data_IF_655712583676
#
_entry.id   IF_655712583676
#
_cell.length_a   1.000
_cell.length_b   1.000
_cell.length_c   1.000
_cell.angle_alpha   90.00
_cell.angle_beta   90.00
_cell.angle_gamma   90.00
#
_symmetry.space_group_name_H-M   'P 1'
#
loop_
_entity.id
_entity.type
_entity.pdbx_description
1 polymer ?
#
# COMPACT_ATOMS: atom_id res chain seq x y z
N UNK A 1 9.53 50.66 2.03
CA UNK A 1 8.11 49.31 2.39
C UNK A 1 8.68 48.77 3.47
N UNK A 2 7.82 48.84 4.32
CA UNK A 2 8.19 48.09 5.52
C UNK A 2 7.67 46.86 5.26
N UNK A 3 8.33 45.86 5.71
CA UNK A 3 7.77 44.43 5.64
C UNK A 3 6.92 43.82 6.96
N UNK A 4 5.97 43.39 7.00
CA UNK A 4 5.16 43.13 7.65
C UNK A 4 4.60 41.72 7.89
N UNK A 5 5.79 41.10 9.16
CA UNK A 5 5.81 39.71 9.55
C UNK A 5 4.42 39.08 9.90
N UNK A 6 4.11 38.39 9.59
CA UNK A 6 2.51 37.61 10.46
C UNK A 6 2.78 36.39 11.33
N UNK A 7 3.39 36.76 12.43
CA UNK A 7 3.49 36.02 13.48
C UNK A 7 2.12 35.74 14.26
N UNK A 8 1.68 34.72 14.59
CA UNK A 8 0.33 34.71 15.02
C UNK A 8 -0.44 35.34 15.01
N UNK A 9 -0.63 35.74 14.18
CA UNK A 9 -1.96 37.02 13.40
C UNK A 9 -1.98 38.53 14.36
N UNK A 10 -0.71 38.89 14.54
CA UNK A 10 -0.02 40.32 14.64
C UNK A 10 0.71 40.72 13.50
N UNK A 11 0.46 41.63 13.45
CA UNK A 11 1.30 42.66 12.30
C UNK A 11 3.01 43.38 13.23
N UNK A 12 3.90 42.31 12.79
CA UNK A 12 5.52 42.52 13.58
C UNK A 12 6.48 42.99 12.23
N UNK A 13 6.97 44.36 12.75
CA UNK A 13 8.12 44.88 11.42
C UNK A 13 8.99 43.93 11.99
N UNK A 14 10.19 44.12 10.82
CA UNK A 14 11.38 43.21 11.23
C UNK A 14 12.31 44.34 12.08
N UNK A 15 12.18 45.57 12.11
CA UNK A 15 12.54 46.15 13.00
C UNK A 15 12.68 46.00 14.60
N UNK A 16 12.00 45.61 14.82
CA UNK A 16 11.43 44.84 16.22
C UNK A 16 11.79 43.83 16.56
N UNK A 17 12.87 42.97 15.63
CA UNK A 17 13.89 41.98 16.16
C UNK A 17 14.85 42.10 16.24
N UNK A 18 15.43 41.02 17.13
CA UNK A 18 16.83 41.69 18.12
C UNK A 18 17.46 40.34 17.89
N UNK A 19 19.09 40.81 17.17
CA UNK A 19 20.50 39.84 16.56
C UNK A 19 20.01 38.94 18.12
N UNK A 20 20.44 37.79 17.80
CA UNK A 20 20.42 37.05 19.10
C UNK A 20 21.73 36.18 18.25
N UNK A 21 22.09 35.73 17.73
CA UNK A 21 23.01 35.18 17.24
C UNK A 21 23.68 35.20 15.91
N UNK A 22 24.60 35.28 14.82
CA UNK A 22 25.42 35.10 13.59
C UNK A 22 25.65 33.27 13.57
N UNK A 23 24.86 32.78 13.04
CA UNK A 23 25.61 31.22 12.82
C UNK A 23 26.28 31.35 11.47
N UNK A 24 26.21 31.94 10.30
CA UNK A 24 27.42 31.91 9.03
C UNK A 24 27.05 33.72 8.98
N UNK A 25 28.48 34.00 7.75
CA UNK A 25 28.91 35.12 7.48
C UNK A 25 29.85 34.78 6.42
N UNK A 26 29.76 34.47 5.49
CA UNK A 26 30.72 34.55 4.01
C UNK A 26 30.55 35.20 2.89
N UNK A 27 31.32 35.38 2.19
CA UNK A 27 30.91 36.48 0.71
C UNK A 27 29.70 35.86 0.03
N UNK A 28 29.39 35.05 0.36
CA UNK A 28 27.74 34.59 -0.41
C UNK A 28 26.79 34.68 0.33
N UNK A 29 26.83 34.84 2.02
CA UNK A 29 25.23 34.87 2.53
C UNK A 29 25.77 34.83 3.70
N UNK A 30 24.93 35.75 4.44
CA UNK A 30 24.42 35.89 6.13
C UNK A 30 23.45 35.29 6.57
N UNK A 31 23.60 34.33 7.81
CA UNK A 31 22.63 33.53 8.59
C UNK A 31 22.87 34.08 9.77
N UNK A 32 21.58 34.56 10.37
CA UNK A 32 21.27 35.19 11.72
C UNK A 32 20.29 34.78 12.15
N UNK A 33 20.46 34.15 13.51
CA UNK A 33 19.10 33.59 14.87
C UNK A 33 18.84 35.35 15.07
N UNK A 34 17.31 35.43 14.85
CA UNK A 34 16.86 36.89 15.87
C UNK A 34 15.79 36.61 16.26
N UNK A 35 15.44 37.56 17.12
CA UNK A 35 13.82 37.14 18.51
C UNK A 35 13.15 38.13 17.87
N UNK A 36 12.18 38.03 18.31
CA UNK A 36 10.86 38.92 18.87
C UNK A 36 11.12 39.21 20.39
N UNK A 37 11.46 40.66 20.93
CA UNK A 37 11.43 40.23 22.39
C UNK A 37 9.92 40.52 23.07
N UNK A 38 9.43 40.76 21.81
CA UNK A 38 7.75 40.80 22.74
C UNK A 38 6.97 39.40 22.83
N UNK A 39 7.80 38.50 22.03
CA UNK A 39 6.84 37.03 21.86
C UNK A 39 7.84 35.79 22.28
N UNK A 40 9.19 36.81 22.70
CA UNK A 40 9.79 35.42 22.71
C UNK A 40 9.84 34.47 21.21
N UNK A 41 10.01 34.34 20.47
CA UNK A 41 9.64 33.70 19.12
C UNK A 41 11.02 34.16 18.72
N UNK A 42 11.43 32.88 18.08
CA UNK A 42 13.03 32.89 17.49
C UNK A 42 12.60 32.65 15.60
N UNK A 43 13.60 33.04 15.01
CA UNK A 43 13.46 32.87 13.30
C UNK A 43 14.89 33.13 12.73
N UNK A 44 15.46 32.26 11.68
CA UNK A 44 16.40 32.79 10.43
C UNK A 44 16.31 33.40 9.61
N UNK A 45 17.12 34.13 9.75
CA UNK A 45 17.24 35.74 8.89
C UNK A 45 18.22 35.29 7.93
N UNK A 46 18.51 35.10 6.16
CA UNK A 46 19.33 34.39 5.52
C UNK A 46 19.55 35.67 4.77
N UNK A 47 20.30 35.85 4.59
CA UNK A 47 20.94 37.56 3.35
C UNK A 47 21.97 36.49 2.58
N UNK A 48 21.14 36.55 1.29
CA UNK A 48 22.42 35.97 0.08
C UNK A 48 22.34 36.66 -1.03
N UNK A 49 23.49 36.84 -1.89
CA UNK A 49 23.81 37.71 -2.22
C UNK A 49 23.53 37.33 -4.00
N UNK A 50 22.87 35.92 -4.28
CA UNK A 50 22.18 35.70 -5.42
C UNK A 50 20.67 35.73 -5.07
N UNK A 51 20.01 36.62 -6.28
CA UNK A 51 18.64 36.36 -6.95
C UNK A 51 17.92 34.88 -6.86
N UNK A 52 17.87 34.63 -5.28
CA UNK A 52 17.45 33.10 -5.08
C UNK A 52 15.46 33.41 -4.95
N UNK A 53 15.02 34.32 -4.96
CA UNK A 53 13.70 35.32 -3.95
C UNK A 53 12.65 33.99 -4.76
N UNK A 54 13.01 33.61 -6.19
CA UNK A 54 11.97 32.77 -6.89
C UNK A 54 11.73 30.71 -6.04
N UNK A 55 12.59 30.51 -5.55
CA UNK A 55 12.93 29.54 -5.10
C UNK A 55 12.05 29.69 -3.65
N UNK A 56 12.73 30.84 -3.18
CA UNK A 56 12.07 31.13 -1.49
C UNK A 56 10.29 31.53 -1.42
N UNK A 57 9.75 31.83 -2.75
CA UNK A 57 8.19 32.51 -2.67
C UNK A 57 7.96 31.04 -3.66
N UNK A 58 8.30 30.38 -3.83
CA UNK A 58 7.65 28.78 -4.22
C UNK A 58 7.62 28.12 -3.07
N UNK A 59 8.63 28.12 -2.22
CA UNK A 59 8.77 27.36 -1.02
C UNK A 59 7.79 28.03 0.10
N UNK A 60 7.77 29.18 0.25
CA UNK A 60 6.44 29.72 1.09
C UNK A 60 5.66 29.45 0.80
N UNK A 61 4.73 28.56 -0.18
CA UNK A 61 3.73 27.97 -0.39
C UNK A 61 3.64 26.75 -0.42
N UNK A 62 4.72 26.04 0.29
CA UNK A 62 4.59 24.55 0.51
C UNK A 62 4.36 23.72 1.89
N UNK A 63 3.12 23.43 2.39
CA UNK A 63 2.71 22.99 3.04
C UNK A 63 3.52 21.40 3.82
N UNK A 64 4.55 21.20 4.53
CA UNK A 64 5.27 20.34 4.74
C UNK A 64 6.15 20.03 5.87
N UNK A 65 5.72 19.28 7.17
CA UNK A 65 6.33 19.60 8.44
C UNK A 65 8.16 19.22 8.51
N UNK A 66 8.47 18.61 7.66
CA UNK A 66 10.12 18.26 7.28
C UNK A 66 10.65 19.64 6.53
N UNK A 67 9.87 20.78 6.12
CA UNK A 67 10.53 22.11 5.59
C UNK A 67 9.90 22.92 6.03
N UNK A 68 11.02 24.24 6.85
CA UNK A 68 10.82 24.99 7.91
C UNK A 68 10.16 25.98 7.04
N UNK A 69 9.15 26.77 7.64
CA UNK A 69 8.27 27.94 7.13
C UNK A 69 8.97 28.83 6.22
N UNK A 70 8.90 29.48 5.41
CA UNK A 70 8.77 30.71 4.89
C UNK A 70 8.16 31.77 5.34
N UNK A 71 8.59 33.03 6.07
CA UNK A 71 7.32 33.64 6.78
C UNK A 71 7.54 34.89 5.58
N UNK A 72 8.76 35.71 5.35
CA UNK A 72 8.84 36.58 4.49
C UNK A 72 10.25 36.10 3.43
N UNK A 73 9.97 36.78 2.06
CA UNK A 73 11.01 37.06 1.25
C UNK A 73 11.07 38.59 0.37
N UNK A 74 12.05 39.06 0.66
CA UNK A 74 12.24 40.30 0.09
C UNK A 74 13.49 40.29 -0.75
N UNK A 75 13.69 41.01 -2.11
CA UNK A 75 15.31 41.48 -2.79
C UNK A 75 15.00 43.23 -2.80
N UNK A 76 15.99 43.49 -1.65
CA UNK A 76 16.76 44.31 -1.85
C UNK A 76 18.35 44.59 -2.39
N UNK A 77 19.44 45.19 -1.82
CA UNK A 77 20.49 44.55 -2.81
C UNK A 77 21.17 43.42 -2.42
N UNK A 78 20.27 42.09 -1.95
CA UNK A 78 20.35 41.11 -1.33
C UNK A 78 18.95 40.31 -1.15
N UNK A 79 19.32 39.14 -1.77
CA UNK A 79 17.80 38.47 -1.27
C UNK A 79 18.10 37.89 0.40
N UNK A 80 16.25 38.68 0.87
CA UNK A 80 16.24 38.23 2.74
C UNK A 80 15.65 37.23 2.34
N UNK A 81 15.53 36.23 3.55
CA UNK A 81 14.38 35.61 3.61
C UNK A 81 14.24 35.47 5.22
N UNK A 82 13.18 35.57 5.57
CA UNK A 82 12.76 34.99 6.75
C UNK A 82 11.91 33.75 7.47
N UNK A 83 12.68 32.47 7.56
CA UNK A 83 12.46 31.64 7.98
C UNK A 83 11.97 30.95 9.32
N UNK A 84 11.53 29.69 9.58
CA UNK A 84 11.55 29.20 10.22
C UNK A 84 12.59 28.69 11.41
N UNK A 85 12.38 29.54 13.09
CA UNK A 85 13.51 28.75 13.77
C UNK A 85 13.55 27.35 13.59
N UNK A 86 14.28 25.95 13.67
CA UNK A 86 14.03 24.37 13.93
C UNK A 86 15.05 24.78 15.01
N UNK A 87 14.49 24.41 16.14
CA UNK A 87 15.15 23.85 17.50
C UNK A 87 15.83 22.03 16.73
N UNK A 88 17.13 21.99 16.63
CA UNK A 88 17.34 20.81 16.66
C UNK A 88 19.14 20.78 16.17
N UNK A 89 19.87 19.81 15.91
CA UNK A 89 21.01 19.51 15.91
C UNK A 89 21.31 18.78 14.31
N UNK A 90 22.25 19.18 13.32
CA UNK A 90 22.50 18.80 11.96
C UNK A 90 22.98 17.14 12.33
N UNK A 91 22.25 16.34 10.96
CA UNK A 91 22.84 15.04 11.08
C UNK A 91 24.54 14.99 11.18
N UNK A 92 24.93 15.62 10.58
CA UNK A 92 26.42 15.70 10.54
C UNK A 92 26.74 16.22 12.33
N UNK A 93 26.44 17.21 12.72
CA UNK A 93 26.89 17.31 13.44
C UNK A 93 26.24 15.84 15.20
N UNK A 94 25.22 15.17 15.19
CA UNK A 94 24.76 14.19 15.46
C UNK A 94 25.97 13.39 15.51
N UNK A 95 26.49 12.76 14.39
CA UNK A 95 27.41 11.45 14.07
C UNK A 95 29.05 12.14 14.58
N UNK A 96 29.12 13.66 14.37
CA UNK A 96 30.45 14.26 15.12
C UNK A 96 30.74 13.94 16.18
N UNK A 97 29.75 13.89 17.13
CA UNK A 97 29.35 13.85 18.56
C UNK A 97 29.13 12.50 19.21
N UNK A 98 29.13 11.27 17.86
CA UNK A 98 29.42 9.74 18.20
C UNK A 98 28.04 9.52 19.01
N UNK A 99 26.87 10.33 18.81
CA UNK A 99 25.46 9.59 19.03
C UNK A 99 25.28 8.40 17.83
N UNK A 100 24.61 7.23 18.87
CA UNK A 100 24.21 6.45 18.11
C UNK A 100 22.65 6.43 17.42
N UNK A 101 22.49 6.21 15.88
CA UNK A 101 21.16 6.15 16.23
C UNK A 101 20.31 4.71 16.54
N UNK A 102 18.86 5.05 17.47
CA UNK A 102 18.01 4.22 17.80
C UNK A 102 17.49 3.25 16.71
N UNK A 103 17.64 1.99 16.81
CA UNK A 103 16.79 1.30 15.88
C UNK A 103 15.84 1.65 15.14
N UNK A 104 15.66 1.82 14.14
CA UNK A 104 14.79 2.35 13.20
C UNK A 104 14.61 3.34 12.68
N UNK A 105 15.62 4.31 13.72
CA UNK A 105 15.63 5.78 13.46
C UNK A 105 15.74 6.42 12.07
N UNK A 106 17.03 5.47 11.46
CA UNK A 106 17.33 6.12 10.06
C UNK A 106 15.95 5.58 9.40
N UNK A 107 15.51 4.52 9.11
CA UNK A 107 14.62 4.40 8.26
C UNK A 107 13.09 5.37 8.18
N UNK A 108 13.52 5.96 9.78
CA UNK A 108 12.46 7.32 10.43
C UNK A 108 12.52 8.46 9.10
N UNK A 109 14.17 8.41 9.52
CA UNK A 109 14.44 10.21 8.64
C UNK A 109 14.38 9.67 7.19
N UNK A 110 14.81 8.76 6.83
CA UNK A 110 14.01 8.38 5.15
C UNK A 110 13.42 8.60 5.35
N UNK A 111 12.07 8.13 5.76
CA UNK A 111 10.81 8.46 5.10
C UNK A 111 10.12 9.69 5.26
N UNK A 112 10.83 10.42 6.33
CA UNK A 112 10.33 12.37 6.61
C UNK A 112 10.85 12.98 5.68
N UNK A 113 12.76 12.63 5.21
CA UNK A 113 13.29 13.10 3.85
C UNK A 113 12.63 12.81 2.56
N UNK A 114 12.11 11.66 2.44
CA UNK A 114 11.15 11.41 1.06
C UNK A 114 9.98 12.44 1.18
N UNK A 115 9.66 12.58 2.05
CA UNK A 115 7.93 13.19 2.57
C UNK A 115 8.34 14.95 2.10
N UNK A 116 9.42 15.48 2.61
CA UNK A 116 10.53 16.48 1.72
C UNK A 116 10.99 16.92 0.83
N UNK A 117 11.46 15.97 -0.32
CA UNK A 117 11.69 15.81 -1.37
C UNK A 117 10.39 15.64 -1.96
N UNK A 118 9.37 14.63 -1.59
CA UNK A 118 7.97 14.45 -2.67
C UNK A 118 7.40 16.31 -2.76
N UNK A 119 7.73 16.91 -1.42
CA UNK A 119 6.67 17.78 -1.65
C UNK A 119 7.20 18.91 -2.62
N UNK A 120 8.95 19.08 -2.48
CA UNK A 120 9.60 19.75 -3.72
C UNK A 120 9.64 19.56 -4.73
N UNK A 121 9.68 18.46 -5.37
CA UNK A 121 9.35 17.81 -6.68
C UNK A 121 7.94 18.00 -7.35
N UNK A 122 7.23 18.32 -6.32
CA UNK A 122 5.42 18.49 -6.60
C UNK A 122 5.53 20.04 -6.90
N UNK A 123 6.53 20.93 -6.81
CA UNK A 123 6.57 22.38 -7.36
C UNK A 123 7.61 22.73 -8.18
N UNK A 124 8.50 21.04 -8.85
CA UNK A 124 9.23 21.16 -9.71
C UNK A 124 10.54 21.95 -9.19
N UNK A 125 10.64 21.56 -7.79
CA UNK A 125 11.91 22.35 -7.07
C UNK A 125 12.62 20.84 -6.80
N UNK A 126 14.08 21.22 -7.06
CA UNK A 126 15.27 20.14 -7.02
C UNK A 126 15.94 21.44 -6.00
N UNK A 127 16.40 20.12 -5.11
CA UNK A 127 17.64 20.97 -3.94
C UNK A 127 19.10 20.66 -4.46
N UNK A 128 19.49 19.90 -4.82
CA UNK A 128 20.64 20.14 -5.05
C UNK A 128 22.00 19.54 -3.97
N UNK A 129 21.80 20.00 -2.55
CA UNK A 129 22.95 19.63 -1.80
C UNK A 129 22.33 19.18 -0.61
N UNK A 130 21.10 17.86 -0.81
CA UNK A 130 20.78 16.87 -0.07
C UNK A 130 21.71 16.20 0.61
N UNK A 131 22.64 16.77 2.11
CA UNK A 131 23.58 15.79 3.12
C UNK A 131 22.93 15.95 4.91
N UNK A 132 23.86 15.42 5.20
CA UNK A 132 23.70 15.49 6.53
C UNK A 132 23.77 16.62 7.54
N UNK A 133 24.62 17.80 6.87
CA UNK A 133 24.84 19.00 7.50
C UNK A 133 23.45 20.00 7.03
N UNK A 134 22.81 19.46 5.84
CA UNK A 134 21.62 20.23 5.43
C UNK A 134 20.05 19.67 6.12
N UNK A 135 20.50 18.74 7.17
CA UNK A 135 18.97 18.11 7.71
C UNK A 135 19.27 17.98 9.30
N UNK A 136 18.39 19.11 10.04
CA UNK A 136 18.46 19.12 10.94
C UNK A 136 17.30 18.12 12.11
N UNK A 137 18.03 17.81 13.03
CA UNK A 137 17.19 16.48 13.87
C UNK A 137 16.54 16.95 15.16
N UNK A 138 15.28 17.09 15.89
CA UNK A 138 15.26 17.41 17.02
C UNK A 138 15.27 16.08 17.60
N UNK A 139 15.15 15.89 19.32
CA UNK A 139 15.00 15.04 20.33
C UNK A 139 14.04 14.26 19.90
N UNK A 140 13.27 14.70 19.45
CA UNK A 140 12.25 13.55 19.11
C UNK A 140 12.28 12.73 18.07
N UNK A 141 13.12 13.07 17.09
CA UNK A 141 13.66 12.10 15.55
C UNK A 141 13.22 12.77 14.68
N UNK A 142 12.63 14.06 15.10
CA UNK A 142 11.74 14.92 13.57
C UNK A 142 12.85 15.61 13.06
N UNK A 143 13.29 15.85 11.96
CA UNK A 143 13.50 16.35 10.83
C UNK A 143 12.95 17.03 10.18
N UNK A 144 13.98 18.22 9.83
CA UNK A 144 13.69 19.40 8.67
C UNK A 144 14.90 19.11 7.75
N UNK A 145 14.42 19.42 6.61
CA UNK A 145 15.50 20.02 5.42
C UNK A 145 15.69 21.27 5.24
N UNK A 146 16.25 21.95 5.07
CA UNK A 146 17.16 23.20 5.10
C UNK A 146 18.39 23.10 4.31
N UNK A 147 18.61 25.13 3.77
CA UNK A 147 19.36 25.22 2.68
C UNK A 147 19.26 25.08 1.53
N UNK A 148 18.74 26.05 0.73
CA UNK A 148 17.84 26.11 -0.36
C UNK A 148 18.75 26.79 -1.14
N UNK A 149 20.04 27.27 -0.85
CA UNK A 149 20.59 28.57 -1.60
C UNK A 149 21.11 27.84 -3.18
N UNK A 150 21.43 26.77 -3.37
CA UNK A 150 21.70 25.90 -4.56
C UNK A 150 20.44 25.32 -5.31
N UNK A 151 18.88 25.36 -4.61
CA UNK A 151 18.12 24.67 -5.45
C UNK A 151 17.96 25.34 -6.67
N UNK A 152 17.44 24.92 -7.55
CA UNK A 152 16.59 24.79 -8.86
C UNK A 152 15.10 24.53 -9.30
N UNK A 153 14.69 25.34 -10.32
CA UNK A 153 13.27 25.08 -10.95
C UNK A 153 13.56 24.10 -11.88
N UNK A 154 13.12 22.35 -11.88
CA UNK A 154 13.10 22.15 -13.29
C UNK A 154 11.96 22.50 -14.55
N UNK A 155 12.69 22.99 -15.10
CA UNK A 155 12.03 23.54 -16.67
C UNK A 155 12.32 22.74 -17.74
N UNK A 156 11.65 22.32 -18.64
CA UNK A 156 11.65 21.42 -20.08
C UNK A 156 12.69 22.43 -20.77
N UNK A 157 13.12 23.58 -20.41
CA UNK A 157 14.25 23.57 -20.95
C UNK A 157 15.88 23.07 -20.67
N UNK A 158 16.31 22.51 -21.39
CA UNK A 158 17.77 21.66 -21.44
C UNK A 158 18.86 23.05 -20.69
N UNK A 159 19.00 23.14 -20.04
CA UNK A 159 19.72 24.21 -19.50
C UNK A 159 20.91 23.29 -19.00
N UNK A 160 22.33 23.17 -19.32
CA UNK A 160 23.51 22.33 -18.76
C UNK A 160 23.68 23.47 -17.64
N UNK A 161 23.69 23.06 -16.19
CA UNK A 161 24.59 23.83 -15.08
C UNK A 161 25.82 24.43 -15.35
N UNK A 162 26.16 25.48 -15.62
CA UNK A 162 27.22 26.26 -16.37
C UNK A 162 28.13 26.46 -14.93
N UNK A 163 27.79 26.75 -13.78
CA UNK A 163 28.55 26.36 -12.23
C UNK A 163 28.55 24.94 -11.93
N UNK A 164 29.96 24.18 -11.53
CA UNK A 164 30.11 23.41 -10.51
C UNK A 164 29.74 23.70 -8.97
N UNK A 165 28.53 23.49 -9.07
CA UNK A 165 27.58 23.45 -7.34
C UNK A 165 27.85 21.79 -6.88
N UNK A 166 27.17 21.72 -5.45
CA UNK A 166 27.43 20.59 -4.95
C UNK A 166 28.34 20.11 -4.26
N UNK A 167 27.99 19.41 -2.80
CA UNK A 167 28.92 18.90 -2.10
C UNK A 167 29.70 17.31 -2.52
N UNK A 168 30.77 17.14 -2.60
CA UNK A 168 31.97 16.07 -2.82
C UNK A 168 31.23 14.80 -2.21
N UNK A 169 30.61 13.52 -2.75
CA UNK A 169 30.54 12.34 -1.69
C UNK A 169 29.06 12.59 -1.80
N UNK A 170 27.97 14.03 -1.99
CA UNK A 170 27.15 13.54 -2.31
C UNK A 170 26.28 14.06 -3.79
N UNK A 171 27.18 14.73 -4.22
CA UNK A 171 26.95 15.51 -5.54
C UNK A 171 26.74 14.39 -6.83
N UNK A 172 25.98 14.00 -7.38
CA UNK A 172 26.41 12.97 -8.71
C UNK A 172 27.22 13.53 -9.67
N UNK A 173 27.19 12.66 -10.63
CA UNK A 173 28.55 13.48 -11.49
C UNK A 173 27.79 14.62 -12.59
N UNK A 174 26.45 14.23 -12.79
CA UNK A 174 25.51 15.44 -13.73
C UNK A 174 25.39 16.81 -13.38
N UNK A 175 25.75 16.95 -11.99
CA UNK A 175 25.77 18.07 -11.19
C UNK A 175 27.25 18.62 -11.62
N UNK A 176 28.19 18.35 -11.60
CA UNK A 176 29.63 18.89 -12.00
C UNK A 176 30.08 19.47 -13.51
N UNK A 177 28.23 19.59 -14.59
CA UNK A 177 28.51 20.25 -15.19
C UNK A 177 28.18 19.63 -17.10
N UNK A 178 28.29 18.10 -16.43
CA UNK A 178 28.39 16.92 -17.63
C UNK A 178 27.14 17.30 -18.28
N UNK A 179 25.77 16.65 -17.44
CA UNK A 179 24.61 16.89 -17.75
C UNK A 179 23.86 17.39 -17.12
N UNK A 180 22.16 17.70 -17.13
CA UNK A 180 21.47 18.34 -16.70
C UNK A 180 20.96 18.05 -15.81
N UNK A 181 20.86 18.76 -14.41
CA UNK A 181 20.45 18.18 -13.36
C UNK A 181 18.87 18.11 -13.55
N UNK A 182 18.24 17.13 -12.58
CA UNK A 182 16.74 16.62 -12.59
C UNK A 182 16.49 15.96 -11.04
N UNK A 183 14.85 15.66 -11.03
CA UNK A 183 14.77 14.89 -9.64
C UNK A 183 15.91 13.97 -9.43
N UNK A 184 16.66 12.82 -10.19
CA UNK A 184 17.86 12.20 -10.04
C UNK A 184 18.51 12.47 -9.26
N UNK A 185 19.05 13.53 -9.44
CA UNK A 185 20.22 14.35 -8.67
C UNK A 185 19.59 14.17 -7.58
N UNK A 186 18.09 14.82 -6.79
CA UNK A 186 18.25 14.40 -4.96
C UNK A 186 18.09 12.88 -4.74
N UNK A 187 17.26 11.99 -5.63
CA UNK A 187 17.58 10.80 -5.36
C UNK A 187 18.80 10.16 -5.34
N UNK A 188 19.85 10.88 -5.86
CA UNK A 188 21.32 10.17 -5.71
C UNK A 188 22.02 10.78 -4.06
N UNK A 189 21.76 11.96 -3.87
CA UNK A 189 21.89 12.71 -2.83
C UNK A 189 21.74 12.43 -1.82
N UNK A 190 20.04 11.86 -1.47
CA UNK A 190 19.34 10.83 -0.37
C UNK A 190 19.70 9.71 -0.54
N UNK A 191 20.38 8.97 -1.70
CA UNK A 191 21.38 7.51 -1.75
C UNK A 191 22.23 7.65 -0.59
N UNK A 192 23.21 8.85 -0.97
CA UNK A 192 24.49 9.12 -0.58
C UNK A 192 24.56 9.72 0.86
N UNK A 193 23.28 10.14 1.45
CA UNK A 193 22.97 10.91 2.94
C UNK A 193 22.92 9.76 3.44
N UNK A 194 21.72 8.46 3.05
CA UNK A 194 21.23 7.54 3.70
C UNK A 194 22.18 6.36 4.08
N UNK A 195 23.40 6.28 3.22
CA UNK A 195 24.61 5.17 3.22
C UNK A 195 25.75 5.65 4.29
N UNK A 196 25.53 7.06 4.18
CA UNK A 196 26.54 7.48 5.28
C UNK A 196 25.87 8.01 6.59
N UNK A 197 24.77 7.53 6.88
CA UNK A 197 24.25 7.52 8.39
C UNK A 197 23.86 6.17 8.76
N UNK A 198 23.88 5.21 7.73
CA UNK A 198 24.06 3.49 8.14
C UNK A 198 25.39 3.21 8.35
N UNK A 199 26.48 4.25 8.13
CA UNK A 199 27.80 3.56 9.03
C UNK A 199 27.97 3.72 10.15
N UNK A 200 27.24 4.73 10.88
CA UNK A 200 26.91 5.40 12.25
C UNK A 200 25.74 4.02 13.22
N UNK A 201 25.21 2.83 12.40
CA UNK A 201 24.28 2.06 12.81
C UNK A 201 24.48 0.59 12.65
N UNK A 202 24.39 0.15 13.26
CA UNK A 202 24.85 -1.51 13.00
C UNK A 202 23.32 -2.00 12.18
N UNK A 203 22.61 -1.28 11.79
CA UNK A 203 21.34 -1.78 11.26
C UNK A 203 21.49 -1.85 9.27
N UNK A 204 21.65 -3.46 8.95
CA UNK A 204 22.01 -3.94 7.82
C UNK A 204 20.74 -4.52 7.35
N UNK A 205 20.37 -3.85 6.17
CA UNK A 205 18.93 -4.51 5.49
C UNK A 205 18.60 -3.56 4.17
N UNK A 206 17.35 -3.62 3.83
CA UNK A 206 16.76 -3.50 2.65
C UNK A 206 17.24 -2.08 2.21
N UNK A 207 16.83 -0.79 2.95
CA UNK A 207 17.08 0.27 3.07
C UNK A 207 18.82 0.76 2.84
N UNK A 208 19.39 0.43 2.97
CA UNK A 208 21.05 0.00 2.36
C UNK A 208 21.11 -0.20 0.83
N UNK A 209 20.41 -1.56 0.27
CA UNK A 209 19.99 -1.52 -1.25
C UNK A 209 19.47 -0.75 -1.77
N UNK A 210 18.36 -0.06 -1.29
CA UNK A 210 17.76 1.12 -1.46
C UNK A 210 18.45 2.20 -1.83
N UNK A 211 19.84 2.77 -0.54
CA UNK A 211 20.49 3.96 -0.94
C UNK A 211 21.85 3.07 -1.81
N UNK A 212 22.06 2.27 -1.62
CA UNK A 212 23.04 1.64 -3.30
C UNK A 212 22.71 2.07 -4.31
N UNK A 213 20.90 1.66 -4.49
CA UNK A 213 20.36 2.30 -6.45
C UNK A 213 20.22 3.26 -5.98
N UNK A 214 19.94 3.97 -5.64
CA UNK A 214 19.67 5.82 -5.66
C UNK A 214 21.18 6.29 -6.08
N UNK A 215 22.18 5.27 -5.94
CA UNK A 215 23.46 6.58 -5.66
C UNK A 215 24.37 5.64 -7.38
N UNK A 216 23.12 4.81 -7.97
CA UNK A 216 23.92 4.80 -9.80
C UNK A 216 24.94 5.24 -10.35
N UNK A 217 25.88 5.42 -11.18
CA UNK A 217 26.26 6.33 -11.68
C UNK A 217 25.49 7.05 -12.97
N UNK A 218 24.89 5.60 -13.32
CA UNK A 218 24.05 5.93 -14.18
C UNK A 218 22.54 6.66 -14.18
N UNK A 219 22.03 7.87 -14.12
CA UNK A 219 21.00 8.15 -13.66
C UNK A 219 19.70 7.49 -13.97
N UNK A 220 20.19 6.88 -15.29
CA UNK A 220 18.47 5.77 -15.96
C UNK A 220 18.43 4.48 -15.22
N UNK A 221 19.98 4.29 -13.72
CA UNK A 221 19.29 2.86 -13.20
C UNK A 221 19.05 3.31 -11.99
N UNK A 222 18.76 4.62 -11.74
CA UNK A 222 17.98 4.98 -10.52
C UNK A 222 16.59 4.72 -10.30
N UNK A 223 16.40 5.38 -9.03
CA UNK A 223 14.89 5.32 -9.17
C UNK A 223 14.22 6.49 -10.08
N UNK A 224 13.80 6.39 -10.86
CA UNK A 224 12.96 7.79 -11.80
C UNK A 224 12.26 8.81 -11.30
N UNK A 225 11.63 8.57 -9.90
CA UNK A 225 10.74 9.25 -9.57
C UNK A 225 10.51 8.76 -8.23
N UNK A 226 10.73 10.20 -6.75
CA UNK A 226 10.37 10.12 -5.94
C UNK A 226 8.96 9.07 -5.34
N UNK A 227 8.26 8.95 -6.22
CA UNK A 227 7.27 8.00 -6.08
C UNK A 227 7.61 6.25 -5.90
N UNK A 228 8.45 5.85 -7.25
CA UNK A 228 9.35 4.71 -7.22
C UNK A 228 9.94 4.76 -6.29
N UNK A 229 10.76 5.44 -5.22
CA UNK A 229 11.57 5.29 -4.49
C UNK A 229 10.90 5.29 -2.56
N UNK A 230 9.87 6.01 -2.96
CA UNK A 230 8.71 5.86 -1.87
C UNK A 230 7.84 4.20 -2.10
N UNK A 231 7.79 4.09 -2.89
CA UNK A 231 7.06 2.10 -3.30
C UNK A 231 8.14 1.58 -2.71
N UNK A 232 9.21 1.95 -3.11
CA UNK A 232 10.51 1.21 -2.92
C UNK A 232 10.60 0.67 -1.11
N UNK A 233 10.51 1.65 -0.55
CA UNK A 233 10.63 1.83 0.75
C UNK A 233 9.51 0.94 1.42
N UNK A 234 8.16 1.72 0.94
CA UNK A 234 6.88 1.12 1.56
C UNK A 234 6.32 0.00 1.46
N UNK A 235 7.12 -1.17 0.32
CA UNK A 235 6.83 -2.76 0.18
C UNK A 235 7.78 -3.18 1.19
N UNK A 236 6.93 -3.79 1.91
CA UNK A 236 7.34 -5.15 3.50
C UNK A 236 7.67 -6.31 2.67
N UNK A 237 8.74 -6.79 3.16
CA UNK A 237 8.85 -7.94 2.56
C UNK A 237 7.96 -8.65 2.72
N UNK A 238 7.03 -9.91 2.30
CA UNK A 238 6.55 -10.65 2.05
C UNK A 238 7.76 -11.92 2.57
N UNK A 239 8.01 -11.91 3.98
CA UNK A 239 8.45 -13.12 4.55
C UNK A 239 8.18 -14.60 3.32
N UNK A 240 9.49 -14.96 3.40
CA UNK A 240 8.93 -16.56 2.30
C UNK A 240 8.23 -17.39 3.19
N UNK A 241 7.58 -16.62 4.82
CA UNK A 241 7.26 -17.59 5.96
C UNK A 241 5.52 -17.08 5.36
N UNK A 242 4.94 -15.87 5.31
CA UNK A 242 3.98 -15.45 4.98
C UNK A 242 3.55 -16.29 3.34
N UNK A 243 4.15 -16.14 2.06
CA UNK A 243 4.03 -16.62 0.80
C UNK A 243 3.86 -18.22 1.21
N UNK A 244 4.71 -18.75 1.97
CA UNK A 244 4.38 -20.63 2.67
C UNK A 244 2.65 -20.53 3.03
N UNK A 245 2.72 -19.45 4.58
CA UNK A 245 1.28 -19.69 4.83
C UNK A 245 0.37 -19.92 3.87
N UNK A 246 0.26 -18.28 2.99
CA UNK A 246 -0.87 -18.14 2.38
C UNK A 246 -0.94 -19.25 0.89
N UNK A 247 0.01 -20.14 0.32
CA UNK A 247 0.42 -20.84 -0.21
C UNK A 247 -0.66 -22.51 0.43
N UNK A 248 -0.17 -22.74 1.70
CA UNK A 248 -0.63 -23.89 2.22
C UNK A 248 -2.12 -23.02 2.71
N UNK A 249 -2.89 -22.18 2.99
CA UNK A 249 -4.28 -22.06 3.23
C UNK A 249 -4.85 -22.32 1.33
N UNK A 250 -4.01 -21.54 0.50
CA UNK A 250 -4.52 -22.05 -0.88
C UNK A 250 -4.74 -23.85 -0.90
N UNK A 251 -3.95 -24.35 -0.69
CA UNK A 251 -3.73 -25.73 -0.52
C UNK A 251 -5.08 -26.67 -0.06
N UNK A 252 -5.27 -26.19 1.22
CA UNK A 252 -6.39 -26.62 1.76
C UNK A 252 -7.65 -26.08 1.59
N UNK A 253 -7.65 -25.32 1.07
CA UNK A 253 -8.98 -24.69 0.33
C UNK A 253 -9.37 -25.62 -0.68
N UNK A 254 -8.27 -25.98 -1.75
CA UNK A 254 -8.41 -26.72 -3.26
C UNK A 254 -8.49 -27.91 -2.47
N UNK A 255 -8.47 -28.60 -1.53
CA UNK A 255 -8.51 -30.30 -0.87
C UNK A 255 -9.53 -30.08 -0.38
N UNK A 256 -10.37 -29.10 0.78
CA UNK A 256 -11.74 -29.10 1.48
C UNK A 256 -12.47 -28.86 -0.14
N UNK A 257 -12.76 -28.72 -0.84
CA UNK A 257 -13.41 -28.65 -2.16
C UNK A 257 -13.52 -29.77 -2.95
N UNK A 258 -12.46 -30.30 -3.06
CA UNK A 258 -12.09 -31.49 -3.88
C UNK A 258 -13.07 -32.40 -2.77
N UNK A 259 -12.67 -32.29 -1.59
CA UNK A 259 -13.40 -32.96 -0.24
C UNK A 259 -14.71 -33.13 -0.53
N UNK A 260 -15.33 -31.96 -0.84
CA UNK A 260 -16.91 -31.44 -0.52
C UNK A 260 -17.21 -31.69 -1.80
N UNK A 261 -17.11 -31.79 -3.06
CA UNK A 261 -17.26 -32.43 -4.30
C UNK A 261 -17.39 -33.87 -4.64
N UNK A 262 -16.22 -34.71 -3.96
CA UNK A 262 -16.59 -36.10 -3.39
C UNK A 262 -17.04 -36.46 -2.94
N UNK A 263 -17.77 -36.10 -1.70
CA UNK A 263 -19.12 -35.82 -0.98
C UNK A 263 -20.31 -35.82 -1.59
N UNK A 264 -20.49 -34.93 -2.76
CA UNK A 264 -21.55 -34.49 -3.38
C UNK A 264 -21.89 -35.34 -3.98
N UNK A 265 -20.76 -36.17 -5.28
CA UNK A 265 -20.84 -37.39 -6.22
C UNK A 265 -21.37 -38.47 -5.16
N UNK A 266 -21.04 -38.61 -3.99
CA UNK A 266 -20.72 -39.93 -3.32
C UNK A 266 -22.55 -39.72 -2.45
N UNK A 267 -23.15 -38.81 -2.57
CA UNK A 267 -24.50 -38.55 -2.30
C UNK A 267 -25.36 -38.49 -3.33
N UNK A 268 -25.34 -38.30 -4.52
CA UNK A 268 -26.24 -38.16 -5.19
C UNK A 268 -25.88 -39.66 -6.34
N UNK A 269 -24.83 -40.13 -6.20
CA UNK A 269 -25.01 -41.79 -7.18
C UNK A 269 -25.40 -43.07 -5.81
N UNK A 270 -26.34 -42.17 -4.63
CA UNK A 270 -26.56 -43.33 -3.29
C UNK A 270 -27.68 -43.94 -3.52
N UNK A 271 -28.51 -43.80 -4.49
CA UNK A 271 -29.67 -44.08 -5.23
C UNK A 271 -29.57 -44.84 -6.79
N UNK A 272 -28.41 -44.87 -6.93
CA UNK A 272 -28.89 -45.03 -8.46
C UNK A 272 -28.25 -46.69 -8.54
N UNK A 273 -28.60 -47.35 -7.40
CA UNK A 273 -28.17 -48.73 -7.56
C UNK A 273 -29.72 -49.05 -7.68
N UNK A 274 -30.94 -48.51 -7.34
CA UNK A 274 -32.20 -48.44 -7.45
C UNK A 274 -32.54 -48.66 -8.52
N UNK A 275 -31.73 -48.00 -9.71
CA UNK A 275 -33.07 -48.19 -11.34
C UNK A 275 -32.49 -49.18 -11.74
N UNK A 276 -33.52 -50.03 -12.41
CA UNK A 276 -34.36 -51.07 -13.25
C UNK A 276 -35.18 -51.58 -12.41
N UNK A 277 -35.33 -52.55 -12.88
CA UNK A 277 -36.91 -54.00 -12.61
C UNK A 277 -36.74 -54.57 -11.39
N UNK A 278 -37.92 -54.37 -10.53
CA UNK A 278 -38.14 -55.03 -9.05
C UNK A 278 -39.16 -55.83 -9.47
N UNK A 279 -39.13 -57.21 -9.20
CA UNK A 279 -40.51 -57.67 -8.70
C UNK A 279 -40.67 -58.41 -7.75
N UNK A 280 -42.14 -59.22 -7.16
CA UNK A 280 -42.20 -59.45 -6.45
C UNK A 280 -43.00 -60.93 -6.64
N UNK A 281 -43.27 -61.59 -4.82
CA UNK A 281 -43.77 -63.15 -5.52
C UNK A 281 -45.52 -62.62 -5.68
N UNK A 282 -45.94 -61.36 -5.73
CA UNK A 282 -47.21 -61.07 -5.85
C UNK A 282 -47.57 -60.79 -7.24
N UNK A 283 -46.96 -60.92 -7.88
CA UNK A 283 -47.26 -60.32 -9.74
C UNK A 283 -46.85 -58.97 -9.40
N UNK A 284 -46.52 -58.12 -8.61
CA UNK A 284 -46.00 -56.58 -8.76
C UNK A 284 -44.70 -56.17 -9.36
N UNK A 285 -44.72 -55.72 -10.39
CA UNK A 285 -43.30 -55.12 -10.87
C UNK A 285 -43.47 -53.43 -10.72
N UNK A 286 -41.87 -53.05 -10.21
CA UNK A 286 -41.35 -52.10 -10.13
C UNK A 286 -40.69 -51.28 -11.39
N UNK A 287 -40.46 -50.69 -11.97
CA UNK A 287 -39.62 -50.49 -13.19
C UNK A 287 -38.95 -48.81 -12.71
N UNK A 288 -37.57 -48.81 -12.38
CA UNK A 288 -37.03 -47.37 -11.84
C UNK A 288 -36.35 -47.33 -12.69
N UNK A 289 -36.70 -46.06 -13.50
CA UNK A 289 -35.92 -45.19 -14.33
C UNK A 289 -35.37 -44.49 -14.65
N UNK A 290 -35.07 -43.83 -13.47
CA UNK A 290 -34.13 -41.98 -13.10
C UNK A 290 -33.80 -42.04 -11.93
N UNK A 291 -33.00 -41.48 -11.05
CA UNK A 291 -33.10 -41.00 -9.87
C UNK A 291 -32.22 -40.08 -10.20
N UNK A 292 -32.72 -38.69 -10.12
CA UNK A 292 -32.14 -37.15 -10.26
C UNK A 292 -32.41 -36.52 -9.03
N UNK A 293 -31.28 -35.80 -8.44
CA UNK A 293 -31.54 -34.79 -7.26
C UNK A 293 -32.53 -35.53 -6.41
N UNK A 294 -32.48 -36.86 -5.40
CA UNK A 294 -33.19 -36.98 -4.75
C UNK A 294 -34.67 -37.00 -5.26
N UNK A 295 -34.88 -37.29 -6.97
CA UNK A 295 -36.37 -37.67 -7.17
C UNK A 295 -36.37 -38.54 -7.86
N UNK A 296 -36.93 -39.41 -7.86
CA UNK A 296 -37.30 -41.09 -8.31
C UNK A 296 -38.55 -40.94 -9.19
N UNK A 297 -38.27 -41.45 -10.37
CA UNK A 297 -39.40 -41.63 -11.74
C UNK A 297 -39.06 -43.18 -11.84
N UNK A 298 -40.05 -43.70 -11.67
CA UNK A 298 -40.41 -45.10 -11.92
C UNK A 298 -41.93 -45.56 -12.44
N UNK A 299 -42.34 -46.56 -12.68
CA UNK A 299 -43.51 -46.63 -13.32
C UNK A 299 -43.87 -48.71 -12.19
N UNK A 300 -44.81 -48.68 -11.93
CA UNK A 300 -45.39 -49.52 -11.18
C UNK A 300 -46.58 -50.45 -12.26
N UNK A 301 -46.61 -51.60 -11.97
CA UNK A 301 -47.22 -52.44 -12.75
C UNK A 301 -48.17 -53.98 -12.10
N UNK A 302 -49.15 -54.08 -11.25
CA UNK A 302 -49.96 -54.92 -10.53
C UNK A 302 -50.94 -56.00 -11.49
N UNK A 303 -50.55 -56.94 -11.98
CA UNK A 303 -51.41 -58.08 -12.38
C UNK A 303 -52.79 -58.57 -10.81
N UNK A 304 -54.25 -58.19 -11.59
CA UNK A 304 -54.65 -58.36 -10.66
C UNK A 304 -55.29 -59.54 -10.29
N UNK A 305 -56.47 -60.66 -9.52
CA UNK A 305 -56.71 -62.01 -9.69
C UNK A 305 -57.33 -62.50 -10.96
N UNK A 306 -58.42 -61.35 -11.56
CA UNK A 306 -58.92 -61.11 -12.81
C UNK A 306 -58.23 -61.01 -14.07
N UNK A 307 -57.38 -61.33 -14.33
CA UNK A 307 -56.49 -61.24 -14.84
C UNK A 307 -55.84 -60.07 -16.18
N UNK A 308 -56.43 -58.45 -15.00
CA UNK A 308 -56.02 -57.54 -15.74
C UNK A 308 -55.06 -56.73 -14.91
N UNK A 309 -54.47 -56.06 -15.92
CA UNK A 309 -53.05 -55.42 -15.55
C UNK A 309 -53.57 -53.99 -15.16
N UNK A 310 -53.52 -53.67 -13.65
CA UNK A 310 -53.27 -51.95 -13.33
C UNK A 310 -52.14 -51.84 -13.29
N UNK A 311 -51.35 -50.56 -14.21
CA UNK A 311 -50.25 -50.32 -14.23
C UNK A 311 -50.10 -48.52 -13.89
N UNK A 312 -49.31 -47.43 -13.83
CA UNK A 312 -49.11 -46.20 -13.24
C UNK A 312 -47.64 -46.15 -13.87
N UNK A 313 -47.94 -45.41 -14.46
CA UNK A 313 -46.10 -44.90 -15.50
C UNK A 313 -45.48 -43.63 -15.26
N UNK A 314 -44.50 -43.43 -15.53
CA UNK A 314 -43.55 -41.99 -15.14
C UNK A 314 -43.97 -41.00 -14.40
N UNK A 315 -44.38 -42.33 -12.61
CA UNK A 315 -44.47 -41.34 -11.62
C UNK A 315 -43.00 -40.51 -10.65
N UNK A 316 -43.16 -39.20 -10.47
CA UNK A 316 -42.23 -38.79 -10.28
C UNK A 316 -42.88 -38.40 -8.76
N UNK A 317 -41.29 -38.68 -7.56
CA UNK A 317 -41.54 -38.39 -6.01
C UNK A 317 -40.55 -38.13 -5.71
N UNK A 318 -40.36 -37.58 -4.64
CA UNK A 318 -38.93 -36.94 -3.81
C UNK A 318 -38.61 -38.31 -2.97
N UNK A 319 -36.91 -38.57 -2.64
CA UNK A 319 -37.35 -39.45 -2.12
C UNK A 319 -36.26 -38.49 -0.39
N UNK A 320 -37.43 -38.81 0.38
CA UNK A 320 -37.06 -38.22 2.18
C UNK A 320 -36.93 -39.42 3.05
N UNK A 321 -35.44 -39.61 3.36
CA UNK A 321 -35.14 -40.60 4.64
C UNK A 321 -35.09 -42.13 3.58
N UNK A 322 -34.82 -42.60 2.36
CA UNK A 322 -35.38 -44.02 2.13
C UNK A 322 -36.67 -43.95 1.81
N UNK A 323 -37.32 -43.32 1.81
CA UNK A 323 -38.79 -43.25 1.52
C UNK A 323 -39.22 -42.74 0.66
N UNK A 324 -40.03 -42.73 -0.80
CA UNK A 324 -40.73 -42.38 -1.50
C UNK A 324 -42.21 -42.24 -1.53
N UNK A 325 -43.29 -41.11 -0.87
CA UNK A 325 -44.66 -41.13 -1.01
C UNK A 325 -45.01 -40.51 -2.32
N UNK A 326 -45.61 -41.77 -3.12
CA UNK A 326 -46.41 -41.04 -4.47
C UNK A 326 -47.90 -40.86 -4.13
N UNK A 327 -48.52 -39.73 -5.31
CA UNK A 327 -49.43 -39.66 -4.97
C UNK A 327 -50.14 -39.80 -6.90
N UNK A 328 -51.07 -40.34 -7.19
CA UNK A 328 -51.77 -40.63 -8.29
C UNK A 328 -53.58 -39.83 -8.32
N UNK A 329 -53.61 -39.96 -9.43
CA UNK A 329 -55.33 -39.47 -9.37
C UNK A 329 -56.18 -41.07 -8.81
N UNK A 330 -55.53 -42.27 -8.55
CA UNK A 330 -56.38 -43.00 -8.27
C UNK A 330 -55.53 -44.37 -7.42
N UNK A 331 -54.14 -43.65 -6.83
CA UNK A 331 -53.44 -44.54 -6.25
C UNK A 331 -52.39 -43.66 -4.97
N UNK A 332 -52.32 -44.32 -4.10
CA UNK A 332 -51.32 -43.46 -2.98
C UNK A 332 -50.66 -44.60 -2.59
N UNK A 333 -49.45 -44.44 -2.90
CA UNK A 333 -48.50 -45.12 -2.16
C UNK A 333 -47.15 -44.65 -1.47
N UNK A 334 -46.34 -45.63 -1.16
CA UNK A 334 -45.02 -45.29 -0.52
C UNK A 334 -44.14 -46.73 -0.86
N UNK A 335 -42.57 -46.20 -1.46
CA UNK A 335 -41.74 -46.81 -1.37
C UNK A 335 -40.82 -47.15 -0.51
N UNK A 336 -40.43 -48.08 0.00
CA UNK A 336 -39.44 -47.95 1.09
C UNK A 336 -37.93 -48.89 0.26
N UNK A 337 -36.74 -47.78 0.46
CA UNK A 337 -35.77 -48.50 -0.04
C UNK A 337 -35.18 -48.93 1.16
N UNK A 338 -34.58 -50.37 1.10
CA UNK A 338 -33.39 -50.37 2.09
C UNK A 338 -32.77 -51.94 1.46
N UNK A 339 -31.82 -51.31 0.85
CA UNK A 339 -29.96 -51.86 0.08
C UNK A 339 -30.59 -52.50 -0.95
N UNK A 340 -31.20 -53.65 -1.17
CA UNK A 340 -31.19 -54.86 -2.16
C UNK A 340 -32.54 -54.70 -2.32
N UNK A 341 -33.65 -53.97 -1.41
CA UNK A 341 -35.29 -54.49 -1.50
C UNK A 341 -35.88 -52.91 -1.42
N UNK A 342 -36.83 -53.08 -2.39
CA UNK A 342 -37.59 -52.06 -1.97
C UNK A 342 -39.32 -52.61 -1.78
N UNK A 343 -39.55 -52.30 -0.32
CA UNK A 343 -40.99 -52.01 -0.06
C UNK A 343 -41.87 -51.49 -0.88
N UNK A 344 -42.82 -51.89 -1.56
CA UNK A 344 -44.07 -51.42 -2.04
C UNK A 344 -45.30 -51.54 -1.12
N UNK A 345 -45.80 -50.44 -0.85
CA UNK A 345 -47.14 -50.20 0.16
C UNK A 345 -48.41 -49.13 -0.88
N UNK A 346 -48.99 -50.15 -1.41
CA UNK A 346 -50.28 -48.73 -1.81
C UNK A 346 -51.42 -48.65 -1.29
N UNK A 347 -52.26 -47.76 -1.26
CA UNK A 347 -53.52 -47.85 -0.86
C UNK A 347 -54.17 -47.33 -1.91
N UNK A 348 -55.52 -48.28 -2.38
CA UNK A 348 -56.37 -47.48 -3.83
C UNK A 348 -57.63 -47.28 -3.20
N UNK A 349 -57.65 -45.93 -3.27
CA UNK A 349 -59.30 -45.38 -3.31
C UNK A 349 -60.51 -46.34 -3.82
N UNK A 350 -60.85 -47.17 -3.41
CA UNK A 350 -62.23 -48.01 -3.82
C UNK A 350 -63.41 -46.98 -3.69
N UNK A 351 -63.64 -46.09 -4.06
CA UNK A 351 -64.43 -45.01 -4.50
C UNK A 351 -65.84 -45.99 -5.41
N UNK A 352 -66.34 -46.68 -4.54
CA UNK A 352 -67.88 -47.10 -4.66
C UNK A 352 -68.69 -46.31 -5.99
N UNK A 353 -68.73 -45.95 -6.68
CA UNK A 353 -70.35 -45.04 -7.41
C UNK A 353 -70.97 -46.03 -7.12
N UNK A 354 -72.12 -45.28 -6.69
CA UNK A 354 -73.35 -46.05 -6.36
C UNK A 354 -73.93 -44.69 -7.26
#
# INVERSE_FOLDING_TARGET
YKSTLFARGEQTNLEDFVLEKVLKNDDRQKIEVIYNPKTNQRFIKRSVNDDIRYIYKMLQKINNNHIPKIYDVELTDKTVVIEEFVQGITLNEFMENHFEFAKGQINSIAKQLVSAMEALHKCSIIHRDIKPDNIIMNSEGHIWLIDYDIARIVNNEVRKDTTVLGTVGYAPVEQFGMMPTDYKTDIYAFGATIEQLMKYSDEKGRLLGIAQKCKRLDPMQRYQSIKQLKRAMSMQFINGVTIGLTVLILCIAVVCCMFVMNLKTHIENRYDDYIGTWHNDSNVSLEVLSVDNNIMTFNLKQQQNNGGIYSINNVTAEINNNTVDFHTDNTDGTLKLNGNEITVKTTSDTKSSS
#
